data_IF_153183223754
#
_entry.id   IF_153183223754
#
_cell.length_a   1.000
_cell.length_b   1.000
_cell.length_c   1.000
_cell.angle_alpha   90.00
_cell.angle_beta   90.00
_cell.angle_gamma   90.00
#
_symmetry.space_group_name_H-M   'P 1'
#
loop_
_entity.id
_entity.type
_entity.pdbx_description
1 polymer ?
#
# COMPACT_ATOMS: atom_id res chain seq x y z
N UNK A 1 -47.72 13.53 -3.57
CA UNK A 1 -46.75 14.69 -4.15
C UNK A 1 -45.77 14.45 -3.49
N UNK A 2 -44.33 13.67 -4.35
CA UNK A 2 -43.00 13.68 -4.35
C UNK A 2 -41.90 14.68 -4.79
N UNK A 3 -42.06 16.17 -3.80
CA UNK A 3 -40.79 17.34 -4.20
C UNK A 3 -39.54 16.18 -4.52
N UNK A 4 -39.27 16.07 -5.83
CA UNK A 4 -37.67 15.83 -6.55
C UNK A 4 -37.25 17.38 -5.89
N UNK A 5 -36.01 17.87 -5.09
CA UNK A 5 -35.60 18.55 -4.83
C UNK A 5 -34.18 17.87 -5.90
N UNK A 6 -34.14 19.02 -6.72
CA UNK A 6 -32.75 18.98 -8.28
C UNK A 6 -31.97 20.17 -6.86
N UNK A 7 -30.87 19.74 -6.77
CA UNK A 7 -29.84 20.08 -5.54
C UNK A 7 -29.35 20.99 -7.46
N UNK A 8 -29.29 21.98 -7.16
CA UNK A 8 -28.57 22.91 -8.09
C UNK A 8 -27.11 22.97 -7.44
N UNK A 9 -25.81 22.21 -8.26
CA UNK A 9 -24.53 22.66 -7.83
C UNK A 9 -24.60 24.36 -8.03
N UNK A 10 -23.53 24.95 -7.25
CA UNK A 10 -23.45 26.44 -7.33
C UNK A 10 -22.03 26.47 -8.30
N UNK A 11 -22.00 27.72 -9.34
CA UNK A 11 -20.91 28.01 -10.05
C UNK A 11 -19.57 27.83 -9.15
N UNK A 12 -19.40 28.13 -7.69
CA UNK A 12 -18.38 28.06 -7.24
C UNK A 12 -18.05 26.39 -6.68
N UNK A 13 -18.90 25.90 -6.57
CA UNK A 13 -18.81 24.28 -6.28
C UNK A 13 -18.29 23.25 -7.77
N UNK A 14 -18.71 23.61 -8.89
CA UNK A 14 -18.09 23.50 -9.89
C UNK A 14 -16.99 24.00 -10.49
N UNK A 15 -16.56 25.23 -10.21
CA UNK A 15 -15.31 25.10 -10.41
C UNK A 15 -14.21 25.05 -9.59
N UNK A 16 -14.83 24.58 -8.40
CA UNK A 16 -13.40 23.61 -7.36
C UNK A 16 -13.49 22.28 -8.11
N UNK A 17 -14.50 21.63 -8.70
CA UNK A 17 -14.35 20.24 -9.26
C UNK A 17 -13.56 20.17 -9.99
N UNK A 18 -13.87 20.83 -11.36
CA UNK A 18 -12.92 21.10 -12.51
C UNK A 18 -11.41 21.51 -12.09
N UNK A 19 -11.17 22.34 -11.22
CA UNK A 19 -9.48 22.26 -10.27
C UNK A 19 -9.25 21.18 -9.71
N UNK A 20 -10.06 20.37 -8.50
CA UNK A 20 -9.64 18.92 -8.26
C UNK A 20 -9.39 17.74 -9.08
N UNK A 21 -10.33 17.85 -10.23
CA UNK A 21 -10.24 16.77 -10.96
C UNK A 21 -8.75 17.49 -11.77
N UNK A 22 -8.66 18.26 -12.58
CA UNK A 22 -7.10 18.21 -12.73
C UNK A 22 -6.36 18.13 -12.02
N UNK A 23 -6.45 18.57 -11.25
CA UNK A 23 -5.07 18.53 -10.14
C UNK A 23 -4.84 16.55 -10.28
N UNK A 24 -5.74 16.14 -9.62
CA UNK A 24 -6.11 14.30 -9.86
C UNK A 24 -5.11 13.94 -10.92
N UNK A 25 -5.57 14.42 -12.47
CA UNK A 25 -4.88 14.29 -13.30
C UNK A 25 -3.82 14.49 -14.05
N UNK A 26 -3.33 15.73 -13.03
CA UNK A 26 -1.99 16.35 -13.26
C UNK A 26 -0.81 15.10 -12.20
N UNK A 27 -1.29 14.86 -11.05
CA UNK A 27 -0.89 13.87 -10.20
C UNK A 27 -0.52 12.47 -10.61
N UNK A 28 -1.77 12.05 -11.39
CA UNK A 28 -1.99 10.67 -11.81
C UNK A 28 -0.67 10.54 -12.76
N UNK A 29 -0.47 11.07 -13.62
CA UNK A 29 0.25 11.17 -14.82
C UNK A 29 2.12 11.25 -14.28
N UNK A 30 2.21 11.11 -13.01
CA UNK A 30 3.68 11.57 -12.55
C UNK A 30 4.37 10.63 -13.03
N UNK A 31 3.84 9.27 -13.04
CA UNK A 31 4.43 8.21 -13.31
C UNK A 31 5.05 8.13 -15.38
N UNK A 32 4.30 8.75 -15.35
CA UNK A 32 4.54 9.23 -17.04
C UNK A 32 5.50 10.36 -17.25
N UNK A 33 5.95 11.11 -16.31
CA UNK A 33 6.53 12.04 -16.61
C UNK A 33 7.86 12.24 -16.54
N UNK A 34 8.65 12.68 -17.58
CA UNK A 34 10.25 11.74 -17.92
C UNK A 34 11.06 12.77 -17.30
N UNK A 35 10.95 14.36 -16.21
CA UNK A 35 11.68 14.89 -15.25
C UNK A 35 10.92 14.45 -14.27
N UNK A 36 10.26 13.91 -13.40
CA UNK A 36 9.91 12.73 -12.33
C UNK A 36 10.66 11.66 -12.21
N UNK A 37 10.44 10.97 -13.20
CA UNK A 37 11.59 9.64 -13.56
C UNK A 37 12.64 9.97 -13.38
N UNK A 38 13.23 10.56 -14.23
CA UNK A 38 14.73 11.58 -13.90
C UNK A 38 15.21 11.10 -12.52
N UNK A 39 14.75 12.48 -12.03
CA UNK A 39 14.66 12.96 -10.31
C UNK A 39 14.59 11.92 -9.78
N UNK A 40 13.73 11.26 -9.67
CA UNK A 40 13.74 9.18 -8.83
C UNK A 40 14.49 8.40 -8.86
N UNK A 41 15.27 7.93 -10.76
CA UNK A 41 16.09 7.26 -10.71
C UNK A 41 17.60 7.71 -10.44
N UNK A 42 17.48 9.27 -10.23
CA UNK A 42 19.01 9.71 -9.78
C UNK A 42 18.87 9.64 -8.46
N UNK A 43 17.83 9.55 -7.43
CA UNK A 43 18.13 8.71 -5.97
C UNK A 43 18.05 7.68 -5.58
N UNK A 44 18.10 6.46 -6.75
CA UNK A 44 17.95 5.02 -6.66
C UNK A 44 16.53 4.60 -6.16
N UNK A 45 15.59 5.32 -6.79
CA UNK A 45 14.34 4.93 -6.31
C UNK A 45 13.22 5.47 -7.77
N UNK A 46 12.00 4.79 -7.90
CA UNK A 46 11.34 4.04 -9.04
C UNK A 46 10.03 4.70 -8.82
N UNK A 47 9.19 5.93 -9.61
CA UNK A 47 7.84 6.23 -9.16
C UNK A 47 6.73 5.26 -10.61
N UNK A 48 5.95 4.45 -9.57
CA UNK A 48 5.08 3.81 -10.24
C UNK A 48 3.53 3.90 -9.41
N UNK A 49 2.59 3.76 -10.15
CA UNK A 49 1.31 3.24 -9.72
C UNK A 49 0.54 2.13 -9.22
N UNK A 50 1.08 0.98 -9.09
CA UNK A 50 1.30 -0.40 -8.84
C UNK A 50 2.40 -0.85 -7.92
N UNK A 51 2.26 -1.22 -6.39
CA UNK A 51 3.55 -1.29 -5.72
C UNK A 51 3.82 -2.75 -5.30
N UNK A 52 4.32 -3.51 -4.88
CA UNK A 52 4.65 -4.87 -4.80
C UNK A 52 4.78 -4.95 -3.79
N UNK A 53 3.74 -5.64 -2.92
CA UNK A 53 3.43 -5.83 -1.09
C UNK A 53 4.13 -7.27 -0.98
N UNK A 54 4.68 -8.24 -0.84
CA UNK A 54 5.25 -9.25 -0.82
C UNK A 54 5.19 -9.63 0.16
N UNK A 55 4.94 -11.12 0.87
CA UNK A 55 5.58 -11.55 2.13
C UNK A 55 5.98 -13.07 1.19
N UNK A 56 5.90 -13.50 0.04
CA UNK A 56 6.42 -14.68 -0.14
C UNK A 56 6.35 -14.43 -1.69
N UNK A 57 8.22 -14.42 -2.12
CA UNK A 57 8.28 -14.10 -3.46
C UNK A 57 9.45 -15.22 -3.54
N UNK A 58 9.67 -16.02 -4.71
CA UNK A 58 10.68 -16.66 -4.99
C UNK A 58 11.85 -16.40 -5.59
N UNK A 59 13.02 -16.60 -5.21
CA UNK A 59 14.48 -15.89 -5.31
C UNK A 59 14.81 -15.53 -6.60
N UNK A 60 15.05 -14.61 -6.87
CA UNK A 60 14.95 -14.27 -8.57
C UNK A 60 13.97 -14.42 -9.63
N UNK A 61 12.54 -14.10 -9.03
CA UNK A 61 11.59 -14.53 -9.84
C UNK A 61 10.59 -13.08 -9.96
N UNK A 62 10.12 -13.17 -10.62
CA UNK A 62 8.49 -11.65 -10.16
C UNK A 62 7.65 -12.85 -9.72
N UNK A 63 7.21 -14.12 -9.49
CA UNK A 63 6.37 -14.49 -8.81
C UNK A 63 6.93 -15.59 -7.76
N UNK A 64 5.25 -15.92 -6.82
CA UNK A 64 5.96 -16.27 -5.93
C UNK A 64 4.38 -17.15 -5.03
N UNK A 65 4.90 -17.63 -4.08
CA UNK A 65 3.48 -17.71 -3.12
C UNK A 65 2.70 -17.16 -2.43
N UNK A 66 3.10 -15.44 -2.66
CA UNK A 66 2.58 -14.75 -1.13
C UNK A 66 3.09 -13.00 -1.92
N UNK A 67 1.94 -12.98 -3.16
CA UNK A 67 2.33 -11.80 -3.58
C UNK A 67 1.03 -10.62 -3.63
N UNK A 68 1.39 -9.68 -3.40
CA UNK A 68 0.39 -8.52 -3.54
C UNK A 68 0.31 -7.22 -4.24
N UNK A 69 -0.21 -6.72 -5.19
CA UNK A 69 -0.23 -4.96 -5.69
C UNK A 69 -1.33 -4.39 -4.43
N UNK A 70 -0.81 -3.12 -4.80
CA UNK A 70 -1.47 -2.61 -3.57
C UNK A 70 -1.05 -0.79 -4.75
N UNK A 71 -2.06 -0.14 -4.51
CA UNK A 71 -2.08 0.96 -5.21
C UNK A 71 -3.21 1.93 -4.03
N UNK A 72 -2.76 3.20 -4.11
CA UNK A 72 -3.26 4.14 -3.45
C UNK A 72 -4.11 4.69 -4.31
N UNK A 73 -5.54 4.09 -4.05
CA UNK A 73 -6.81 5.56 -4.86
C UNK A 73 -7.59 6.48 -4.10
N UNK A 74 -7.28 7.77 -5.11
CA UNK A 74 -8.19 8.81 -4.44
C UNK A 74 -9.66 8.42 -5.41
N UNK A 75 -10.46 9.14 -4.56
CA UNK A 75 -11.94 9.44 -4.83
C UNK A 75 -12.15 10.54 -5.61
N UNK A 76 -12.46 10.79 -7.07
CA UNK A 76 -12.93 12.55 -7.68
C UNK A 76 -14.25 12.39 -7.09
N UNK A 77 -14.72 13.72 -7.47
CA UNK A 77 -15.85 14.18 -6.86
C UNK A 77 -17.46 13.51 -7.54
N UNK A 78 -17.54 12.42 -8.60
CA UNK A 78 -17.87 11.55 -8.84
C UNK A 78 -17.97 9.86 -7.83
N UNK A 79 -16.81 10.06 -7.24
CA UNK A 79 -16.24 8.39 -6.57
C UNK A 79 -15.63 7.50 -7.55
N UNK A 80 -15.17 8.06 -8.30
CA UNK A 80 -13.85 7.22 -9.15
C UNK A 80 -12.75 7.04 -8.71
N UNK A 81 -12.07 5.53 -8.46
CA UNK A 81 -10.96 5.56 -7.97
C UNK A 81 -9.70 5.81 -9.20
N UNK A 82 -8.71 7.07 -8.68
CA UNK A 82 -7.41 7.25 -9.39
C UNK A 82 -6.18 6.74 -8.71
N UNK A 83 -5.28 6.33 -9.68
CA UNK A 83 -4.36 5.16 -8.92
C UNK A 83 -3.43 6.37 -8.63
N UNK A 84 -2.91 6.96 -7.42
CA UNK A 84 -1.78 7.59 -6.83
C UNK A 84 -0.27 6.65 -7.07
N UNK A 85 0.68 8.18 -7.99
CA UNK A 85 1.61 8.21 -7.94
C UNK A 85 2.67 7.34 -6.09
N UNK A 86 3.26 6.40 -6.47
CA UNK A 86 4.31 6.14 -5.51
C UNK A 86 5.70 6.21 -5.26
N UNK A 87 6.36 6.74 -4.74
CA UNK A 87 7.75 6.45 -4.87
C UNK A 87 8.90 5.54 -3.91
N UNK A 88 9.53 4.38 -4.65
CA UNK A 88 9.93 3.93 -3.62
C UNK A 88 11.54 3.04 -4.41
N UNK A 89 12.51 2.13 -3.84
CA UNK A 89 13.29 1.26 -4.23
C UNK A 89 12.21 0.02 -5.35
N UNK A 90 12.85 -0.20 -6.55
CA UNK A 90 12.28 -1.10 -7.84
C UNK A 90 11.50 -2.24 -7.27
N UNK A 91 10.53 -2.61 -7.11
CA UNK A 91 9.50 -3.78 -7.30
C UNK A 91 10.13 -5.14 -7.37
N UNK A 92 10.87 -5.20 -8.75
CA UNK A 92 11.96 -6.48 -8.74
C UNK A 92 13.31 -6.89 -7.76
N UNK A 93 13.48 -5.43 -7.44
CA UNK A 93 14.30 -5.64 -6.33
C UNK A 93 13.98 -5.94 -4.70
N UNK A 94 12.59 -5.53 -4.78
CA UNK A 94 11.91 -5.32 -3.04
C UNK A 94 12.90 -5.53 -2.21
N UNK A 95 13.31 -4.52 -2.16
CA UNK A 95 14.55 -4.18 -0.93
C UNK A 95 13.51 -3.85 0.61
N UNK A 96 14.31 -4.60 1.53
CA UNK A 96 13.73 -4.81 2.82
C UNK A 96 14.53 -4.43 3.83
N UNK A 97 13.83 -4.58 4.81
CA UNK A 97 14.56 -4.26 6.41
C UNK A 97 14.19 -5.54 7.23
N UNK A 98 14.91 -5.93 8.32
CA UNK A 98 14.20 -7.03 9.39
C UNK A 98 14.31 -5.76 10.26
N UNK A 99 13.02 -5.48 10.93
CA UNK A 99 12.98 -5.19 12.65
C UNK A 99 12.04 -5.81 13.17
N UNK A 100 12.65 -5.11 14.46
CA UNK A 100 11.79 -6.04 15.98
C UNK A 100 10.39 -6.10 15.49
N UNK A 101 9.62 -6.76 15.96
CA UNK A 101 7.87 -6.29 16.07
C UNK A 101 7.42 -5.51 17.03
N UNK A 102 8.19 -5.69 18.04
CA UNK A 102 8.26 -4.91 19.17
C UNK A 102 8.77 -2.69 19.26
N UNK A 103 9.23 -2.99 18.42
CA UNK A 103 9.98 -1.29 17.64
C UNK A 103 7.81 -0.67 16.72
N UNK A 104 7.41 -1.55 16.40
CA UNK A 104 6.09 -1.42 16.01
C UNK A 104 5.31 -0.90 17.02
N UNK A 105 4.93 0.85 17.46
CA UNK A 105 3.82 1.09 18.34
C UNK A 105 2.43 1.49 17.76
N UNK A 106 1.30 0.83 18.15
CA UNK A 106 0.33 0.99 17.42
C UNK A 106 -1.00 1.65 18.34
N UNK A 107 -1.77 2.51 17.79
CA UNK A 107 -2.92 2.35 18.26
C UNK A 107 -4.07 2.15 18.51
N UNK A 108 -4.94 1.81 19.14
CA UNK A 108 -5.90 0.71 19.28
C UNK A 108 -7.17 1.20 20.24
N UNK A 109 -8.29 0.82 20.14
CA UNK A 109 -9.59 1.67 21.08
C UNK A 109 -10.65 2.12 19.81
N UNK A 110 -10.13 2.18 18.59
CA UNK A 110 -11.06 2.64 17.66
C UNK A 110 -12.44 1.96 17.53
N UNK A 111 -11.73 0.14 17.66
CA UNK A 111 -12.36 -0.78 17.19
C UNK A 111 -14.15 -0.90 18.44
N UNK A 112 -13.97 0.08 18.92
CA UNK A 112 -14.97 0.27 19.83
C UNK A 112 -15.70 1.40 20.81
N UNK A 113 -14.98 2.39 19.87
CA UNK A 113 -14.98 3.77 20.63
C UNK A 113 -14.70 3.70 21.48
N UNK A 114 -13.62 3.40 21.91
CA UNK A 114 -12.98 3.61 23.01
C UNK A 114 -11.61 4.51 22.93
N UNK A 115 -11.30 5.49 24.05
CA UNK A 115 -10.17 6.35 23.86
C UNK A 115 -8.75 5.40 23.77
N UNK A 116 -7.89 6.03 22.47
CA UNK A 116 -6.98 5.21 21.82
C UNK A 116 -5.73 5.06 23.01
N UNK A 117 -5.11 3.99 22.95
CA UNK A 117 -4.42 3.49 23.60
C UNK A 117 -3.34 3.02 22.85
N UNK A 118 -2.11 3.02 23.27
CA UNK A 118 -0.84 2.52 22.66
C UNK A 118 -0.60 0.74 23.09
N UNK A 119 -0.54 0.38 22.03
CA UNK A 119 0.01 -1.11 21.88
C UNK A 119 0.70 -1.61 21.03
N UNK A 120 1.72 -2.88 20.89
CA UNK A 120 2.82 -2.98 20.29
C UNK A 120 2.03 -4.14 19.23
N UNK A 121 2.53 -3.89 17.86
CA UNK A 121 2.18 -4.91 16.63
C UNK A 121 2.52 -6.52 17.61
N UNK A 122 3.32 -7.01 18.04
CA UNK A 122 2.89 -8.41 18.51
C UNK A 122 2.14 -8.45 19.68
N UNK A 123 1.40 -7.81 20.82
CA UNK A 123 0.89 -7.49 21.55
C UNK A 123 -0.74 -8.46 20.81
N UNK A 124 -1.18 -6.99 19.50
CA UNK A 124 -1.96 -7.55 18.60
C UNK A 124 -1.80 -8.53 18.26
N UNK A 125 -0.90 -9.08 17.31
CA UNK A 125 -0.70 -10.32 16.88
C UNK A 125 -0.86 -11.63 17.59
N UNK A 126 -0.64 -11.36 19.33
CA UNK A 126 -0.69 -11.99 20.66
C UNK A 126 -2.42 -12.14 20.70
N UNK A 127 -3.25 -11.27 21.04
CA UNK A 127 -4.69 -11.41 21.42
C UNK A 127 -5.11 -10.30 20.13
N UNK A 128 -5.60 -10.75 18.95
CA UNK A 128 -6.29 -10.06 18.08
C UNK A 128 -7.83 -9.78 18.01
N UNK A 129 -8.20 -10.74 18.88
CA UNK A 129 -9.57 -10.87 19.12
C UNK A 129 -10.19 -9.28 19.84
N UNK A 130 -8.89 -8.83 20.84
CA UNK A 130 -9.20 -7.72 21.69
C UNK A 130 -9.42 -6.62 21.41
N UNK A 131 -8.97 -6.34 20.02
CA UNK A 131 -8.85 -5.61 18.85
C UNK A 131 -9.75 -5.30 17.75
N UNK A 132 -10.61 -6.30 17.72
CA UNK A 132 -12.03 -6.70 16.96
C UNK A 132 -13.16 -5.66 17.35
N UNK A 133 -14.37 -5.61 16.75
CA UNK A 133 -15.53 -4.87 16.99
C UNK A 133 -15.91 -6.08 16.91
N UNK A 134 -16.13 -7.22 16.34
CA UNK A 134 -17.15 -8.41 16.41
C UNK A 134 -16.05 -9.36 16.44
N UNK A 135 -15.26 -9.88 17.71
CA UNK A 135 -14.26 -10.71 18.06
C UNK A 135 -14.96 -12.14 17.24
N UNK A 136 -16.39 -12.24 17.31
CA UNK A 136 -17.30 -13.56 16.77
C UNK A 136 -16.69 -13.67 15.38
N UNK A 137 -16.62 -12.61 14.38
CA UNK A 137 -16.08 -12.59 13.38
C UNK A 137 -15.18 -13.72 12.64
N UNK A 138 -14.18 -13.95 14.07
CA UNK A 138 -13.24 -14.92 13.91
C UNK A 138 -13.44 -16.17 14.42
N UNK A 139 -14.09 -17.10 13.34
CA UNK A 139 -13.98 -18.35 13.94
C UNK A 139 -13.23 -19.39 14.12
N UNK A 140 -13.95 -20.44 14.47
CA UNK A 140 -12.11 -21.70 14.56
C UNK A 140 -11.97 -21.70 16.02
N UNK A 141 -10.86 -22.41 16.04
CA UNK A 141 -9.87 -22.52 17.66
C UNK A 141 -9.10 -21.59 17.82
N UNK A 142 -8.13 -20.78 16.77
CA UNK A 142 -7.10 -20.29 16.73
C UNK A 142 -7.54 -18.65 17.44
N UNK A 143 -6.39 -18.58 18.11
CA UNK A 143 -6.82 -17.20 18.88
C UNK A 143 -5.60 -16.57 18.73
N UNK A 144 -4.42 -16.83 18.58
CA UNK A 144 -3.26 -16.21 17.89
C UNK A 144 -2.63 -16.29 16.69
N UNK A 145 -2.60 -14.61 16.31
CA UNK A 145 -1.67 -14.58 14.50
C UNK A 145 -0.29 -14.55 14.95
N UNK A 146 0.21 -14.56 16.18
CA UNK A 146 1.60 -14.91 16.35
C UNK A 146 2.10 -15.92 16.13
N UNK A 147 3.66 -15.66 15.78
CA UNK A 147 4.83 -16.88 15.99
C UNK A 147 6.27 -16.48 16.42
N UNK A 148 6.82 -17.85 17.29
CA UNK A 148 8.16 -17.02 17.55
C UNK A 148 8.89 -16.55 16.49
N UNK A 149 8.65 -17.01 15.06
CA UNK A 149 9.45 -16.19 13.66
C UNK A 149 9.35 -14.59 13.53
N UNK A 150 8.19 -13.92 14.06
CA UNK A 150 7.49 -12.76 14.24
C UNK A 150 8.30 -11.69 14.82
N UNK A 151 9.31 -12.63 15.86
CA UNK A 151 9.97 -11.42 16.35
C UNK A 151 10.62 -10.30 15.27
N UNK A 152 10.74 -10.62 14.21
CA UNK A 152 11.26 -9.53 13.52
C UNK A 152 10.05 -9.80 12.44
N UNK A 153 9.86 -8.56 11.69
CA UNK A 153 8.84 -8.09 10.70
C UNK A 153 9.40 -7.74 9.03
N UNK A 154 9.58 -8.04 7.92
CA UNK A 154 9.85 -7.70 6.74
C UNK A 154 8.99 -6.19 6.52
N UNK A 155 10.07 -5.19 6.55
CA UNK A 155 9.69 -3.86 6.35
C UNK A 155 10.30 -3.18 4.96
N UNK A 156 9.17 -2.78 4.50
CA UNK A 156 9.86 -1.82 3.20
C UNK A 156 8.97 -0.36 3.90
N UNK A 157 9.68 0.84 2.93
CA UNK A 157 9.20 2.43 2.95
C UNK A 157 8.81 2.91 1.73
N UNK A 158 7.73 3.88 1.50
CA UNK A 158 7.41 4.02 -0.35
C UNK A 158 6.98 5.81 0.36
N UNK A 159 6.32 6.75 -0.69
CA UNK A 159 5.90 7.51 -0.57
C UNK A 159 4.92 7.99 -1.70
N UNK A 160 3.87 8.19 -1.27
CA UNK A 160 2.60 8.61 -2.29
C UNK A 160 2.43 10.10 -1.98
N UNK A 161 2.17 10.39 -3.45
CA UNK A 161 1.93 12.20 -3.63
C UNK A 161 0.29 12.20 -4.04
N UNK A 162 -0.75 12.86 -3.00
CA UNK A 162 -2.20 13.28 -3.47
C UNK A 162 -2.30 14.73 -3.65
N UNK A 163 -3.33 14.31 -4.69
CA UNK A 163 -3.82 15.47 -5.34
C UNK A 163 -4.88 16.45 -4.45
N UNK A 164 -4.07 17.33 -3.40
CA UNK A 164 -4.83 18.24 -1.83
C UNK A 164 -4.70 19.45 -3.00
N UNK A 165 -5.87 19.56 -2.79
CA UNK A 165 -5.91 21.69 -3.50
C UNK A 165 -5.25 22.46 -2.22
N UNK A 166 -4.77 23.70 -2.25
CA UNK A 166 -4.39 24.57 -1.33
C UNK A 166 -5.58 24.88 -0.29
N UNK A 167 -7.25 24.39 -0.65
CA UNK A 167 -7.65 24.89 0.73
C UNK A 167 -8.78 22.99 0.13
N UNK A 168 -8.85 22.64 1.11
CA UNK A 168 -9.66 21.32 1.61
C UNK A 168 -8.89 20.37 1.26
N UNK A 169 -9.34 19.02 1.33
CA UNK A 169 -8.67 17.29 1.47
C UNK A 169 -8.96 16.97 0.33
N UNK A 170 -8.08 15.79 0.74
CA UNK A 170 -8.48 14.22 -0.98
C UNK A 170 -8.90 12.80 -0.32
N UNK A 171 -9.94 12.64 -0.23
CA UNK A 171 -10.79 11.16 0.66
C UNK A 171 -9.58 10.02 -0.46
N UNK A 172 -9.19 9.07 0.20
CA UNK A 172 -8.15 8.41 -0.86
C UNK A 172 -8.69 6.61 0.18
N UNK A 173 -8.34 5.54 -0.43
CA UNK A 173 -8.17 4.25 0.25
C UNK A 173 -6.78 3.66 -0.31
N UNK A 174 -6.28 2.88 0.56
CA UNK A 174 -5.16 2.13 0.19
C UNK A 174 -6.02 0.37 -0.57
N UNK A 175 -5.58 0.32 -1.71
CA UNK A 175 -6.56 -1.10 -2.12
C UNK A 175 -5.24 -2.05 -2.44
N UNK A 176 -5.80 -2.96 -2.15
CA UNK A 176 -4.77 -4.27 -1.88
C UNK A 176 -5.27 -5.99 -2.88
N UNK A 177 -4.97 -6.14 -3.99
CA UNK A 177 -5.00 -7.26 -4.28
C UNK A 177 -4.36 -8.42 -4.01
N UNK A 178 -4.51 -9.61 -3.95
CA UNK A 178 -2.80 -10.55 -3.21
C UNK A 178 -4.03 -11.78 -4.57
N UNK A 179 -2.90 -12.00 -5.53
CA UNK A 179 -2.73 -13.37 -5.94
C UNK A 179 -3.45 -14.61 -5.58
N UNK A 180 -3.17 -15.12 -4.14
CA UNK A 180 -3.27 -16.37 -4.28
C UNK A 180 -5.03 -15.82 -3.42
N UNK A 181 -5.70 -14.55 -2.69
CA UNK A 181 -6.89 -14.75 -2.03
C UNK A 181 -7.94 -15.03 -3.26
N UNK A 182 -8.93 -15.47 -2.10
CA UNK A 182 -10.28 -15.38 -3.14
C UNK A 182 -11.63 -15.35 -1.96
N UNK A 183 -12.88 -15.35 -2.43
CA UNK A 183 -14.01 -15.61 -1.36
C UNK A 183 -13.88 -16.59 -0.28
N UNK A 184 -13.81 -16.45 0.42
CA UNK A 184 -13.85 -17.57 1.61
C UNK A 184 -12.79 -18.06 1.96
N UNK A 185 -11.46 -17.54 1.25
CA UNK A 185 -10.22 -17.74 1.48
C UNK A 185 -9.23 -16.87 1.26
N UNK A 186 -8.99 -15.78 2.18
CA UNK A 186 -8.11 -15.15 1.97
C UNK A 186 -6.42 -15.60 2.23
N UNK A 187 -4.73 -15.03 1.79
CA UNK A 187 -4.15 -15.66 1.68
C UNK A 187 -3.37 -14.47 2.68
N UNK A 188 -4.15 -13.28 3.04
CA UNK A 188 -3.76 -12.45 3.63
C UNK A 188 -4.32 -11.58 4.73
N UNK A 189 -4.46 -11.47 5.47
CA UNK A 189 -4.95 -10.34 6.87
C UNK A 189 -4.62 -8.93 6.38
N UNK A 190 -4.85 -8.22 6.44
CA UNK A 190 -4.42 -6.24 6.34
C UNK A 190 -4.84 -5.73 7.39
N UNK A 191 -4.21 -5.63 8.34
CA UNK A 191 -3.96 -4.09 9.32
C UNK A 191 -3.23 -2.81 9.16
N UNK A 192 -4.31 -2.27 8.69
CA UNK A 192 -4.07 -0.99 8.50
C UNK A 192 -4.24 0.16 9.85
N UNK A 193 -2.74 0.94 10.28
CA UNK A 193 -2.45 0.93 11.47
C UNK A 193 -2.41 2.85 11.13
N UNK A 194 -2.77 3.81 11.55
CA UNK A 194 -2.65 5.63 11.79
C UNK A 194 -2.51 6.19 13.27
N UNK A 195 -2.17 7.30 12.81
CA UNK A 195 -2.43 7.95 14.73
C UNK A 195 -3.95 7.87 15.50
N UNK A 196 -4.89 7.70 14.39
CA UNK A 196 -6.16 7.17 14.59
C UNK A 196 -6.72 6.26 15.26
N UNK A 197 -5.86 5.16 14.75
CA UNK A 197 -6.62 3.90 15.38
C UNK A 197 -5.32 2.77 14.14
N UNK A 198 -6.35 1.58 14.53
CA UNK A 198 -6.13 0.09 13.70
C UNK A 198 -7.12 -0.37 12.80
N UNK A 199 -7.25 -1.08 12.15
CA UNK A 199 -8.04 -1.88 10.96
C UNK A 199 -7.67 -2.63 11.18
N UNK A 200 -8.52 -4.19 10.79
CA UNK A 200 -7.77 -5.47 10.63
C UNK A 200 -9.06 -6.05 9.62
N UNK A 201 -8.57 -6.05 8.12
CA UNK A 201 -9.73 -6.70 7.25
C UNK A 201 -8.57 -8.09 6.36
N UNK A 202 -9.76 -8.55 6.44
CA UNK A 202 -9.25 -10.04 5.22
C UNK A 202 -9.32 -9.36 3.91
N UNK A 203 -8.65 -9.97 3.27
CA UNK A 203 -8.46 -9.52 1.80
C UNK A 203 -8.68 -11.11 1.18
N UNK A 204 -9.93 -10.41 0.42
CA UNK A 204 -10.52 -12.14 -0.49
C UNK A 204 -10.92 -11.62 -2.06
N UNK A 205 -10.36 -10.33 -2.36
CA UNK A 205 -10.11 -9.55 -3.78
C UNK A 205 -11.95 -9.87 -4.38
N UNK A 206 -13.09 -9.02 -3.53
CA UNK A 206 -14.47 -9.39 -3.95
C UNK A 206 -14.70 -8.11 -4.46
N UNK A 207 -13.69 -6.73 -4.68
CA UNK A 207 -13.83 -5.52 -5.38
C UNK A 207 -13.53 -5.65 -6.70
N UNK A 208 -12.97 -7.16 -7.25
CA UNK A 208 -12.87 -6.77 -9.17
C UNK A 208 -11.23 -6.56 -9.64
N UNK A 209 -11.17 -5.74 -10.48
CA UNK A 209 -10.05 -5.24 -10.54
C UNK A 209 -9.27 -4.19 -10.02
N UNK A 210 -8.13 -4.10 -9.15
CA UNK A 210 -7.84 -3.29 -7.80
C UNK A 210 -8.86 -3.77 -7.08
N UNK A 211 -8.69 -4.74 -6.27
CA UNK A 211 -9.75 -5.75 -5.31
C UNK A 211 -8.74 -5.67 -3.89
N UNK A 212 -9.11 -4.59 -2.99
CA UNK A 212 -10.05 -4.44 -1.65
C UNK A 212 -9.64 -3.62 -1.20
N UNK A 213 -10.59 -2.60 -0.93
CA UNK A 213 -10.18 -1.31 -0.60
C UNK A 213 -10.35 -1.38 1.07
N UNK A 214 -9.24 -0.92 1.85
CA UNK A 214 -8.83 -0.96 2.74
C UNK A 214 -9.11 0.25 3.72
N UNK A 215 -10.38 -0.07 4.72
CA UNK A 215 -10.80 1.27 5.82
C UNK A 215 -9.98 1.51 6.86
N UNK A 216 -10.40 2.50 7.02
CA UNK A 216 -10.51 2.93 9.17
C UNK A 216 -11.78 2.09 9.82
N UNK A 217 -11.59 1.77 10.67
CA UNK A 217 -12.73 1.01 11.49
C UNK A 217 -12.86 2.08 12.30
N UNK A 218 -13.73 2.43 12.57
CA UNK A 218 -14.71 3.82 13.62
C UNK A 218 -15.68 3.18 14.02
N UNK A 219 -15.72 2.15 15.35
CA UNK A 219 -16.62 1.52 16.34
C UNK A 219 -17.29 0.89 15.28
N UNK A 220 -16.77 -0.35 14.52
CA UNK A 220 -17.85 -1.15 13.26
C UNK A 220 -18.16 -0.30 12.29
N UNK A 221 -17.91 0.74 12.28
CA UNK A 221 -18.16 1.42 10.76
C UNK A 221 -17.15 1.97 10.24
N UNK A 222 -16.86 1.48 8.67
CA UNK A 222 -15.96 1.79 7.89
C UNK A 222 -15.61 3.12 7.38
N UNK A 223 -14.54 3.83 7.25
CA UNK A 223 -14.15 5.17 6.60
C UNK A 223 -13.27 5.25 5.65
N UNK A 224 -13.15 5.66 4.67
CA UNK A 224 -12.22 6.07 4.17
C UNK A 224 -11.43 6.71 4.67
N UNK A 225 -9.44 6.92 4.05
CA UNK A 225 -8.53 8.10 4.63
C UNK A 225 -9.07 9.46 4.05
N UNK A 226 -8.79 9.98 4.83
CA UNK A 226 -8.82 11.65 3.78
C UNK A 226 -7.54 12.39 4.97
N UNK A 227 -7.18 12.87 3.81
CA UNK A 227 -5.89 14.09 3.96
C UNK A 227 -5.86 15.40 3.47
N UNK A 228 -5.57 16.36 4.37
CA UNK A 228 -5.57 17.61 4.27
C UNK A 228 -3.66 18.20 4.49
N UNK A 229 -3.63 19.42 3.96
CA UNK A 229 -2.11 20.28 3.98
C UNK A 229 -1.93 20.08 5.05
N UNK A 230 -0.26 20.06 5.63
CA UNK A 230 -0.06 20.54 6.40
C UNK A 230 -0.08 21.92 7.02
N UNK A 231 0.06 23.04 6.02
CA UNK A 231 -0.04 24.05 6.30
C UNK A 231 -1.54 24.73 6.86
N UNK A 232 -2.34 23.89 6.39
CA UNK A 232 -3.66 24.11 6.43
C UNK A 232 -4.22 23.46 7.92
N UNK A 233 -4.22 21.97 8.16
CA UNK A 233 -4.55 21.94 9.18
C UNK A 233 -3.67 22.40 10.43
N UNK A 234 -2.31 22.84 10.05
CA UNK A 234 -2.01 23.57 11.24
C UNK A 234 -1.98 25.22 11.37
N UNK A 235 -2.86 26.05 10.92
CA UNK A 235 -3.69 26.67 10.80
C UNK A 235 -4.93 26.82 11.53
N UNK A 236 -5.36 25.93 11.32
CA UNK A 236 -6.97 25.27 11.43
C UNK A 236 -6.69 25.34 13.24
N UNK A 237 -5.54 24.14 13.66
CA UNK A 237 -5.04 24.30 15.37
C UNK A 237 -4.76 25.48 15.79
N UNK A 238 -4.07 26.81 15.37
CA UNK A 238 -3.51 27.92 15.43
C UNK A 238 -1.69 27.30 16.38
N UNK A 239 -1.27 26.17 14.90
CA UNK A 239 -0.09 25.96 15.45
C UNK A 239 0.53 26.65 14.53
N UNK A 240 2.08 26.95 14.83
CA UNK A 240 3.35 27.08 13.65
C UNK A 240 3.56 26.13 13.09
N UNK A 241 3.27 25.63 11.76
CA UNK A 241 3.55 25.22 10.77
C UNK A 241 4.87 24.48 11.01
N UNK A 242 6.31 25.73 11.15
CA UNK A 242 7.34 25.33 11.19
C UNK A 242 8.01 24.33 12.68
N UNK A 243 6.93 24.27 13.74
CA UNK A 243 6.89 23.67 14.95
C UNK A 243 6.95 22.13 14.68
N UNK A 244 5.79 21.51 13.60
CA UNK A 244 5.77 20.28 13.42
C UNK A 244 6.70 19.99 12.75
N UNK A 245 7.14 18.60 13.93
CA UNK A 245 8.43 17.58 13.34
C UNK A 245 7.80 16.79 11.97
N UNK A 246 8.80 16.48 11.03
CA UNK A 246 8.64 15.65 10.24
C UNK A 246 8.37 13.86 10.38
N UNK A 247 8.57 14.17 11.64
CA UNK A 247 8.59 12.62 12.43
C UNK A 247 7.69 12.64 13.33
N UNK A 248 6.48 13.60 13.78
CA UNK A 248 5.33 13.28 13.67
C UNK A 248 4.60 12.36 13.56
N UNK A 249 4.64 11.79 12.74
CA UNK A 249 3.53 10.54 12.17
C UNK A 249 2.03 11.21 11.90
N UNK A 250 2.22 12.33 11.51
CA UNK A 250 0.66 12.92 10.95
C UNK A 250 0.93 12.50 9.26
N UNK A 251 1.58 12.25 8.35
CA UNK A 251 1.61 11.71 7.43
C UNK A 251 1.77 10.14 6.91
N UNK A 252 1.96 9.46 8.17
CA UNK A 252 1.88 7.87 8.06
C UNK A 252 0.72 6.83 8.06
N UNK A 253 0.47 6.08 7.29
CA UNK A 253 -0.23 4.67 7.15
C UNK A 253 0.82 3.57 7.54
N UNK A 254 0.51 2.85 8.37
CA UNK A 254 1.31 1.61 8.25
C UNK A 254 -0.03 0.55 7.52
N UNK A 255 0.68 -0.04 6.10
CA UNK A 255 -0.12 -1.42 5.97
C UNK A 255 0.88 -2.90 6.54
N UNK A 256 -0.03 -3.38 7.26
CA UNK A 256 1.10 -4.59 8.12
C UNK A 256 0.00 -5.90 6.87
N UNK A 257 0.98 -6.65 6.44
CA UNK A 257 0.12 -7.98 6.31
C UNK A 257 0.57 -8.95 6.76
N UNK A 258 -0.22 -9.98 7.36
CA UNK A 258 -0.60 -10.97 8.16
C UNK A 258 -1.12 -12.12 7.20
N UNK A 259 0.04 -13.55 6.38
CA UNK A 259 0.16 -14.25 5.77
C UNK A 259 -0.72 -15.06 6.55
N UNK A 260 -2.26 -15.67 5.75
CA UNK A 260 -2.97 -16.69 6.65
C UNK A 260 -2.59 -18.39 5.51
N UNK A 261 -2.88 -19.19 5.90
CA UNK A 261 -3.27 -20.24 5.39
C UNK A 261 -4.71 -20.45 4.75
N UNK A 262 -4.17 -20.83 3.12
CA UNK A 262 -5.44 -21.23 2.62
C UNK A 262 -6.06 -22.61 2.21
N UNK A 263 -7.26 -22.66 2.27
CA UNK A 263 -7.60 -24.34 2.29
C UNK A 263 -6.97 -24.75 0.56
N UNK A 264 -6.81 -25.79 0.69
CA UNK A 264 -6.51 -26.50 -0.65
C UNK A 264 -7.69 -26.20 -1.27
N UNK A 265 -7.25 -25.14 -2.15
CA UNK A 265 -8.14 -25.26 -4.01
C UNK A 265 -7.63 -25.98 -4.25
N UNK A 266 -8.11 -26.81 -5.42
CA UNK A 266 -7.50 -27.54 -6.48
C UNK A 266 -7.31 -26.82 -7.22
N UNK A 267 -5.94 -26.96 -7.61
CA UNK A 267 -4.70 -26.54 -8.13
C UNK A 267 -5.19 -26.56 -9.47
N UNK A 268 -6.38 -26.17 -10.48
CA UNK A 268 -6.56 -25.78 -11.78
C UNK A 268 -5.94 -25.02 -12.66
N UNK A 269 -5.44 -23.63 -11.44
CA UNK A 269 -4.83 -22.77 -12.15
C UNK A 269 -3.41 -22.97 -12.95
N UNK A 270 -2.60 -23.62 -12.93
CA UNK A 270 -1.65 -23.93 -13.69
C UNK A 270 -1.55 -24.52 -15.00
N UNK A 271 -2.95 -25.16 -15.39
CA UNK A 271 -3.29 -25.56 -16.54
C UNK A 271 -3.49 -24.87 -17.52
N UNK A 272 -4.55 -24.28 -16.97
CA UNK A 272 -5.11 -22.55 -18.04
C UNK A 272 -4.77 -21.70 -18.55
N UNK A 273 -3.24 -21.39 -17.85
CA UNK A 273 -2.86 -20.52 -18.24
C UNK A 273 -1.83 -20.75 -19.19
N UNK A 274 -1.13 -22.02 -19.83
CA UNK A 274 -0.30 -22.36 -20.72
C UNK A 274 -1.21 -22.49 -22.36
N UNK A 275 -2.48 -22.61 -22.33
CA UNK A 275 -2.78 -22.37 -23.39
C UNK A 275 -4.37 -21.78 -23.58
N UNK A 276 -4.07 -20.01 -22.92
CA UNK A 276 -5.13 -19.45 -23.08
C UNK A 276 -4.30 -17.85 -23.04
N UNK A 277 -3.12 -17.69 -23.81
CA UNK A 277 -2.83 -16.37 -24.19
C UNK A 277 -2.62 -16.05 -25.68
N UNK A 278 -4.10 -16.49 -26.23
CA UNK A 278 -3.99 -16.57 -28.01
C UNK A 278 -4.24 -14.91 -27.37
N UNK A 279 -2.75 -13.70 -28.58
CA UNK A 279 -2.88 -13.03 -28.76
C UNK A 279 -4.20 -12.55 -29.86
N UNK A 280 -4.99 -12.21 -28.96
CA UNK A 280 -5.97 -11.27 -29.39
C UNK A 280 -5.30 -9.75 -29.62
N UNK A 281 -4.67 -9.65 -31.00
CA UNK A 281 -4.36 -8.34 -31.26
C UNK A 281 -5.72 -7.04 -31.53
N UNK A 282 -5.60 -6.41 -30.14
CA UNK A 282 -6.28 -5.19 -29.66
C UNK A 282 -5.76 -4.11 -30.38
N UNK A 283 -6.02 -2.92 -31.01
CA UNK A 283 -5.46 -2.03 -31.28
C UNK A 283 -4.37 -1.45 -30.19
N UNK A 284 -3.44 -1.07 -31.09
CA UNK A 284 -2.53 0.27 -29.69
C UNK A 284 -3.23 1.40 -29.82
N UNK A 285 -3.79 2.02 -28.22
CA UNK A 285 -4.17 3.03 -28.22
C UNK A 285 -3.07 3.93 -28.95
N UNK A 286 -3.78 5.08 -30.10
CA UNK A 286 -3.16 5.88 -30.63
C UNK A 286 -2.48 6.78 -29.62
N UNK A 287 -1.33 7.24 -30.06
CA UNK A 287 -0.84 8.55 -29.04
C UNK A 287 -1.42 9.82 -29.20
N UNK A 288 -2.25 10.05 -28.31
CA UNK A 288 -2.97 10.91 -28.13
C UNK A 288 -1.57 12.42 -28.11
N UNK A 289 -2.06 13.27 -28.76
CA UNK A 289 -0.69 14.24 -29.36
C UNK A 289 -0.50 14.92 -27.81
N UNK A 290 0.49 14.87 -27.46
CA UNK A 290 1.51 15.50 -26.54
C UNK A 290 1.26 16.81 -26.53
N UNK A 291 0.16 17.40 -25.70
CA UNK A 291 -0.45 18.47 -25.71
C UNK A 291 1.14 19.70 -24.80
N UNK A 292 1.99 20.01 -25.44
CA UNK A 292 3.00 21.09 -25.22
C UNK A 292 2.02 22.42 -25.06
N UNK A 293 1.90 22.70 -23.42
CA UNK A 293 1.29 23.21 -23.44
C UNK A 293 2.66 24.34 -22.53
N UNK A 294 2.67 25.49 -23.39
CA UNK A 294 4.02 26.42 -22.89
C UNK A 294 3.40 26.69 -21.42
N UNK A 295 3.03 26.56 -20.46
CA UNK A 295 2.40 26.85 -18.98
C UNK A 295 4.16 27.28 -18.46
N UNK A 296 3.80 28.26 -17.44
CA UNK A 296 4.88 28.88 -17.09
C UNK A 296 5.31 27.78 -16.12
N UNK A 297 6.75 27.78 -15.87
CA UNK A 297 7.45 26.85 -14.82
C UNK A 297 6.72 27.09 -13.94
N UNK A 298 5.28 26.00 -13.76
CA UNK A 298 4.92 26.13 -11.96
C UNK A 298 5.99 25.35 -10.55
N UNK A 299 6.14 26.46 -10.05
CA UNK A 299 7.18 25.72 -9.03
C UNK A 299 6.51 24.75 -8.41
N UNK A 300 6.92 23.67 -7.66
CA UNK A 300 6.61 22.59 -6.63
C UNK A 300 5.93 23.17 -5.28
N UNK A 301 5.04 22.86 -4.99
CA UNK A 301 4.46 22.85 -4.21
C UNK A 301 4.23 22.37 -2.62
N UNK A 302 4.95 20.74 -2.97
CA UNK A 302 4.82 20.04 -1.96
C UNK A 302 4.90 19.84 -0.83
N UNK A 303 4.41 19.31 -0.20
CA UNK A 303 4.38 19.60 1.58
C UNK A 303 3.82 18.32 2.18
N UNK A 304 4.15 17.99 3.27
CA UNK A 304 3.10 17.31 4.02
C UNK A 304 2.00 16.87 4.36
N UNK A 305 1.33 15.66 4.19
CA UNK A 305 -0.24 15.77 4.05
C UNK A 305 -0.33 15.10 5.35
N UNK A 306 -1.84 15.64 6.42
CA UNK A 306 -2.00 14.61 7.52
C UNK A 306 -3.17 14.16 7.18
N UNK A 307 -2.46 13.23 8.07
CA UNK A 307 -4.16 11.55 7.05
C UNK A 307 -4.81 11.93 8.37
N UNK A 308 -6.27 11.81 7.84
CA UNK A 308 -7.15 10.90 9.38
C UNK A 308 -8.03 10.08 8.66
N UNK A 309 -9.10 9.50 9.16
CA UNK A 309 -10.39 9.27 8.10
C UNK A 309 -11.20 10.11 8.00
N UNK A 310 -12.35 9.66 7.10
CA UNK A 310 -13.37 10.53 6.86
C UNK A 310 -14.51 9.73 7.52
N UNK A 311 -15.86 10.62 6.43
CA UNK A 311 -17.04 10.15 6.90
C UNK A 311 -17.47 8.82 6.74
N UNK A 312 -18.16 8.42 7.81
CA UNK A 312 -18.14 6.91 7.80
C UNK A 312 -19.35 6.54 6.75
N UNK A 313 -19.33 4.92 6.04
CA UNK A 313 -19.37 4.74 4.73
C UNK A 313 -20.65 3.22 4.95
N UNK A 314 -20.83 3.19 6.22
CA UNK A 314 -21.58 1.86 6.23
C UNK A 314 -20.38 0.76 7.46
N UNK A 315 -21.14 -0.72 7.67
CA UNK A 315 -20.66 -1.44 8.37
C UNK A 315 -19.13 -1.63 7.50
N UNK A 316 -17.98 -2.06 8.46
CA UNK A 316 -16.53 -2.12 8.85
C UNK A 316 -17.07 -4.18 8.85
N UNK A 317 -16.25 -5.04 7.94
CA UNK A 317 -15.94 -6.19 8.21
C UNK A 317 -14.61 -6.81 7.89
N UNK A 318 -14.79 -7.43 9.01
CA UNK A 318 -13.62 -8.19 9.54
C UNK A 318 -13.09 -9.12 9.02
N UNK A 319 -13.25 -10.38 9.62
CA UNK A 319 -12.96 -11.47 9.53
C UNK A 319 -13.96 -12.45 8.31
N UNK A 320 -14.66 -12.08 8.35
CA UNK A 320 -15.93 -12.39 7.71
C UNK A 320 -16.54 -14.15 8.36
N UNK A 321 -16.60 -14.21 8.85
CA UNK A 321 -16.79 -15.30 10.13
C UNK A 321 -15.56 -16.68 9.23
N UNK A 322 -14.68 -16.13 9.25
CA UNK A 322 -13.88 -17.36 8.60
C UNK A 322 -12.96 -17.74 9.87
N UNK A 323 -12.46 -18.95 9.70
CA UNK A 323 -11.20 -19.94 10.77
C UNK A 323 -10.55 -19.74 10.04
N UNK A 324 -9.56 -18.38 10.14
CA UNK A 324 -8.33 -18.26 9.59
C UNK A 324 -7.31 -18.62 10.44
N UNK A 325 -6.01 -19.07 9.55
CA UNK A 325 -4.57 -19.28 10.51
C UNK A 325 -3.72 -18.69 10.03
N UNK A 326 -2.45 -18.21 10.99
CA UNK A 326 -1.37 -17.55 10.33
C UNK A 326 -0.80 -18.86 9.67
N UNK A 327 -0.04 -18.18 8.46
CA UNK A 327 0.79 -19.25 7.36
C UNK A 327 2.30 -18.66 8.40
N UNK A 328 3.07 -19.37 8.62
CA UNK A 328 4.36 -18.95 9.79
C UNK A 328 5.35 -19.48 8.44
N UNK A 329 4.75 -19.69 7.08
CA UNK A 329 6.18 -19.86 5.88
C UNK A 329 6.40 -18.73 5.69
N UNK A 330 5.44 -17.40 5.38
CA UNK A 330 5.74 -16.03 5.74
C UNK A 330 6.21 -14.76 6.25
N UNK A 331 7.04 -14.32 6.63
CA UNK A 331 7.10 -13.06 7.26
C UNK A 331 5.63 -12.12 7.28
N UNK A 332 5.35 -11.93 8.54
CA UNK A 332 4.35 -10.35 8.18
C UNK A 332 5.13 -9.57 7.78
N UNK A 333 4.74 -8.63 6.84
CA UNK A 333 5.45 -7.44 6.55
C UNK A 333 4.56 -6.25 6.65
N UNK A 334 5.62 -5.34 7.33
CA UNK A 334 4.88 -3.47 7.72
C UNK A 334 5.76 -2.35 6.29
N UNK A 335 4.78 -2.34 5.52
CA UNK A 335 5.18 -1.65 4.56
C UNK A 335 4.82 0.45 5.13
N UNK A 336 5.45 1.12 5.46
CA UNK A 336 5.55 2.28 5.67
C UNK A 336 5.27 3.32 4.64
N UNK A 337 4.11 3.72 5.10
CA UNK A 337 3.23 4.26 3.23
C UNK A 337 3.72 6.07 4.24
N UNK A 338 4.17 6.42 3.85
CA UNK A 338 4.11 8.42 3.83
C UNK A 338 3.51 9.12 2.62
N UNK A 339 3.00 10.02 3.22
CA UNK A 339 2.15 10.71 2.12
C UNK A 339 2.22 12.18 1.64
N UNK A 340 2.36 12.88 0.48
CA UNK A 340 2.73 14.53 0.34
C UNK A 340 1.77 14.69 -0.21
N UNK A 341 1.74 15.93 0.05
CA UNK A 341 -0.09 16.63 -0.56
C UNK A 341 1.04 18.15 -1.62
N UNK A 342 0.16 18.01 -2.55
CA UNK A 342 0.41 18.87 -3.74
C UNK A 342 -0.65 19.30 -4.33
N UNK A 343 -0.76 20.91 -5.14
CA UNK A 343 -1.89 20.94 -5.42
C UNK A 343 -2.00 21.59 -7.45
N UNK A 344 -0.58 20.66 -7.49
CA UNK A 344 -0.30 21.05 -8.89
C UNK A 344 0.17 19.68 -9.52
N UNK A 345 0.84 18.89 -8.57
CA UNK A 345 1.06 17.53 -9.40
C UNK A 345 2.82 18.26 -9.84
N UNK A 346 3.53 19.08 -9.35
CA UNK A 346 4.62 19.63 -9.36
C UNK A 346 5.53 19.19 -8.45
N UNK A 347 6.27 18.32 -8.34
CA UNK A 347 7.58 18.04 -8.14
C UNK A 347 9.15 17.98 -8.28
N UNK A 348 10.32 19.21 -7.54
CA UNK A 348 11.51 18.78 -7.36
C UNK A 348 12.15 18.35 -6.62
N UNK A 349 13.63 18.36 -7.57
CA UNK A 349 14.31 17.33 -6.95
C UNK A 349 14.74 17.37 -5.32
N UNK A 350 14.49 18.49 -4.97
CA UNK A 350 14.93 18.55 -3.51
C UNK A 350 13.34 17.89 -2.41
N UNK A 351 11.98 17.95 -3.53
CA UNK A 351 11.17 17.33 -2.75
C UNK A 351 11.22 15.63 -2.62
N UNK A 352 12.16 14.94 -4.22
CA UNK A 352 12.38 13.80 -4.03
C UNK A 352 13.55 13.13 -2.97
N UNK A 353 14.80 13.87 -2.68
CA UNK A 353 15.51 14.13 -1.90
C UNK A 353 15.13 14.14 -0.46
N UNK A 354 14.33 14.65 -0.27
CA UNK A 354 13.41 14.29 1.25
C UNK A 354 12.61 13.30 1.33
N UNK A 355 11.79 12.60 0.58
CA UNK A 355 11.12 11.36 0.55
C UNK A 355 12.59 10.59 0.11
N UNK A 356 13.15 10.29 -0.23
CA UNK A 356 14.68 9.50 0.20
C UNK A 356 15.28 9.55 1.07
N UNK A 357 15.03 10.59 2.11
CA UNK A 357 15.76 10.86 3.53
C UNK A 357 14.63 9.88 4.14
N UNK A 358 13.39 10.11 4.15
CA UNK A 358 12.32 9.57 4.88
C UNK A 358 12.25 8.08 4.50
N UNK A 359 12.31 7.91 3.63
CA UNK A 359 12.67 6.07 3.41
C UNK A 359 14.08 5.61 3.82
N UNK A 360 14.95 5.92 3.60
CA UNK A 360 16.24 5.71 4.14
C UNK A 360 15.82 5.62 5.70
N UNK A 361 15.28 6.76 6.59
CA UNK A 361 15.22 6.44 8.14
C UNK A 361 14.84 5.13 8.37
N UNK A 362 13.65 4.40 7.73
CA UNK A 362 12.82 3.22 7.96
C UNK A 362 13.93 2.33 8.14
N UNK A 363 15.14 1.95 6.93
CA UNK A 363 16.01 1.37 6.55
C UNK A 363 17.01 1.44 7.51
N UNK A 364 17.40 2.42 7.98
CA UNK A 364 18.54 2.99 8.89
C UNK A 364 17.88 1.83 10.76
N UNK A 365 16.54 1.44 10.74
CA UNK A 365 16.11 0.66 12.12
C UNK A 365 16.22 -0.50 11.71
N UNK A 366 16.60 -1.03 10.47
CA UNK A 366 16.81 -2.86 10.09
C UNK A 366 17.81 -3.10 10.64
N UNK A 367 17.61 -4.13 11.37
CA UNK A 367 19.50 -5.02 12.09
C UNK A 367 19.69 -5.30 10.79
N UNK A 368 18.60 -6.45 10.06
CA UNK A 368 19.05 -6.86 8.37
C UNK A 368 19.05 -5.83 6.76
N UNK A 369 19.31 -5.20 6.84
CA UNK A 369 18.66 -4.29 5.33
C UNK A 369 19.06 -5.98 4.22
N UNK A 370 18.20 -5.76 2.99
CA UNK A 370 18.72 -6.84 1.66
C UNK A 370 17.62 -6.68 0.74
N UNK A 371 17.27 -8.13 0.15
CA UNK A 371 16.04 -7.89 -0.32
C UNK A 371 15.21 -9.01 -0.72
N UNK A 372 13.92 -8.94 -0.48
CA UNK A 372 13.21 -10.49 -0.83
C UNK A 372 13.39 -11.34 -1.83
N UNK A 373 13.89 -10.78 -2.35
CA UNK A 373 14.27 -11.82 -4.10
C UNK A 373 15.74 -11.82 -4.73
N UNK A 374 15.85 -10.76 -4.64
CA UNK A 374 17.68 -10.67 -4.70
C UNK A 374 18.60 -11.36 -3.89
N UNK A 375 19.53 -11.59 -4.23
CA UNK A 375 21.03 -12.16 -3.22
C UNK A 375 20.85 -13.79 -2.32
N UNK A 376 19.44 -14.18 -3.24
CA UNK A 376 19.41 -15.59 -2.70
C UNK A 376 19.03 -15.42 -1.67
N UNK A 377 19.11 -17.16 -0.49
CA UNK A 377 18.90 -17.08 0.47
C UNK A 377 20.00 -17.03 1.52
N UNK A 378 19.75 -15.58 2.17
CA UNK A 378 21.11 -15.36 3.31
C UNK A 378 20.97 -15.77 4.67
N UNK A 379 19.52 -16.46 5.08
CA UNK A 379 19.85 -16.72 6.39
C UNK A 379 19.13 -15.40 7.04
N UNK A 380 18.44 -14.19 6.50
CA UNK A 380 17.81 -13.40 7.15
C UNK A 380 16.36 -13.99 8.20
N UNK A 381 15.87 -13.59 9.04
CA UNK A 381 15.00 -14.00 10.09
C UNK A 381 13.49 -14.14 8.99
N UNK A 382 13.15 -12.95 8.35
CA UNK A 382 12.12 -12.76 7.74
C UNK A 382 11.51 -13.37 5.88
N UNK A 383 12.92 -13.66 5.86
CA UNK A 383 13.27 -14.72 4.79
C UNK A 383 11.99 -15.87 4.33
N UNK A 384 10.63 -15.69 3.63
CA UNK A 384 10.04 -16.71 3.60
C UNK A 384 10.87 -18.03 3.25
N UNK A 385 10.08 -19.61 4.52
CA UNK A 385 10.54 -20.59 4.27
C UNK A 385 10.45 -21.17 2.49
N UNK A 386 11.13 -21.68 2.16
CA UNK A 386 10.57 -22.77 0.96
C UNK A 386 10.01 -23.55 1.18
N UNK A 387 9.08 -24.46 0.82
CA UNK A 387 7.79 -25.97 1.08
C UNK A 387 8.97 -26.63 0.71
N UNK A 388 8.86 -27.46 1.71
CA UNK A 388 9.89 -28.90 1.78
C UNK A 388 9.85 -29.64 0.59
N UNK A 389 9.07 -29.64 -0.38
CA UNK A 389 8.98 -29.61 -1.82
C UNK A 389 9.51 -29.33 -2.70
N UNK A 390 10.67 -28.09 -2.45
CA UNK A 390 11.29 -27.76 -3.43
C UNK A 390 12.79 -28.32 -3.49
N UNK A 391 13.17 -29.13 -4.10
CA UNK A 391 14.57 -30.22 -3.73
C UNK A 391 15.25 -29.00 -4.19
N UNK A 392 16.17 -29.86 -3.06
CA UNK A 392 17.80 -28.49 -2.44
C UNK A 392 17.96 -28.56 -4.20
N UNK A 393 17.99 -27.03 -4.16
CA UNK A 393 18.92 -26.73 -5.58
C UNK A 393 20.60 -26.52 -5.08
N UNK A 394 21.09 -27.57 -4.80
CA UNK A 394 22.82 -27.42 -4.61
C UNK A 394 22.78 -27.17 -5.81
N UNK A 395 23.59 -25.61 -5.97
CA UNK A 395 24.13 -25.13 -7.02
C UNK A 395 25.70 -24.62 -6.80
N UNK A 396 26.24 -25.89 -7.04
CA UNK A 396 27.36 -25.43 -7.13
C UNK A 396 28.58 -24.52 -7.68
N UNK A 397 27.95 -23.53 -8.40
CA UNK A 397 27.98 -22.12 -9.10
C UNK A 397 26.91 -20.89 -8.98
N UNK A 398 25.75 -21.16 -8.09
CA UNK A 398 24.83 -20.23 -7.48
C UNK A 398 24.21 -19.31 -8.52
N UNK A 399 23.73 -20.05 -9.65
CA UNK A 399 22.73 -19.47 -10.99
C UNK A 399 21.52 -20.44 -10.79
N UNK A 400 20.85 -20.29 -10.74
CA UNK A 400 19.10 -21.01 -10.76
C UNK A 400 19.00 -20.96 -12.24
N UNK A 401 19.23 -21.96 -13.23
CA UNK A 401 18.73 -22.81 -14.39
C UNK A 401 17.67 -22.61 -15.35
N UNK A 402 16.51 -21.98 -14.16
CA UNK A 402 15.31 -21.74 -14.77
C UNK A 402 15.65 -20.22 -15.16
N UNK A 403 16.02 -19.31 -14.84
CA UNK A 403 15.80 -17.83 -14.86
C UNK A 403 16.90 -17.08 -16.68
N UNK A 404 17.59 -18.08 -16.76
CA UNK A 404 18.60 -17.97 -17.86
C UNK A 404 18.44 -17.48 -19.47
N UNK A 405 16.91 -18.85 -19.77
CA UNK A 405 16.28 -18.37 -20.88
C UNK A 405 15.47 -17.65 -21.41
N UNK A 406 14.85 -17.14 -20.32
CA UNK A 406 13.24 -16.30 -20.39
C UNK A 406 13.93 -14.40 -20.76
N UNK A 407 15.17 -14.23 -19.68
CA UNK A 407 14.88 -12.82 -19.73
C UNK A 407 16.55 -12.09 -20.71
N UNK A 408 17.09 -13.34 -21.48
CA UNK A 408 18.30 -13.37 -22.32
C UNK A 408 18.23 -12.22 -23.85
N UNK A 409 16.70 -11.67 -23.90
CA UNK A 409 16.58 -10.56 -24.64
C UNK A 409 16.42 -9.52 -24.61
N UNK A 410 16.90 -9.15 -23.45
CA UNK A 410 17.97 -7.58 -22.86
C UNK A 410 19.44 -7.35 -23.47
N UNK A 411 19.46 -8.46 -24.21
CA UNK A 411 21.42 -8.64 -23.74
C UNK A 411 21.64 -7.87 -25.63
N UNK A 412 20.20 -7.46 -26.32
CA UNK A 412 20.57 -6.74 -27.97
C UNK A 412 19.95 -5.79 -27.64
N UNK A 413 20.64 -4.66 -26.99
CA UNK A 413 20.84 -3.65 -27.54
C UNK A 413 21.45 -2.43 -27.22
#
# INVERSE_FOLDING_TARGET
>A
MFSLLLAFTTPAEAGWQDRFYSTIQNVEQMVWNTDVQRMTDAHGLNVVNVTWEDTGRSKGSSVGPNISDMTIGVRDPSGALHPMPVIRFDNFSDKTADVRAEEFWLRTGNEDGRRLQTTSLADMLQHPRSYLHDPGSWTGKQSSLWSSRDEYVLVSAQACFLPIPEQGEATFTPVLYNYQSSPGNPAVLAIMATREGTSMQVVENEGGYLSEALYHNEDGQRAPFQAERVSQWAKDQGIDVDSISADAGLDVVLLIQVPLKQREVSRHWYDELGDSWGYGSGGAPASAPAMESSAAKKSSDVEMAVVSHGEVEGPFTEFHDLPIERDTRFPVRVTVQFYKATSNGVVSNADIAYVRKQIDKVYAKGDYVGSLVTGGYTGRPTESYPPKYYPKVTTDNGNATWADSFWSWHKAY
#
